data_IF_500545182241
#
_entry.id   IF_500545182241
#
_cell.length_a   1.000
_cell.length_b   1.000
_cell.length_c   1.000
_cell.angle_alpha   90.00
_cell.angle_beta   90.00
_cell.angle_gamma   90.00
#
_symmetry.space_group_name_H-M   'P 1'
#
loop_
_entity.id
_entity.type
_entity.pdbx_description
1 polymer ?
#
# COMPACT_ATOMS: atom_id res chain seq x y z
N UNK A 1 -21.43 3.95 14.77
CA UNK A 1 -21.09 3.35 13.33
C UNK A 1 -21.55 3.90 12.33
N UNK A 2 -20.92 4.26 10.85
CA UNK A 2 -21.89 5.14 10.08
C UNK A 2 -22.18 3.48 9.47
N UNK A 3 -23.37 3.26 8.78
CA UNK A 3 -23.97 2.47 7.94
C UNK A 3 -23.62 2.48 6.26
N UNK A 4 -23.13 1.66 5.92
CA UNK A 4 -23.01 2.05 4.44
C UNK A 4 -24.01 1.19 3.37
N UNK A 5 -24.31 2.62 3.41
CA UNK A 5 -25.32 1.45 2.04
C UNK A 5 -25.43 0.56 1.08
N UNK A 6 -26.21 -0.89 1.06
CA UNK A 6 -26.02 -2.02 0.04
C UNK A 6 -27.42 -1.52 -0.80
N UNK A 7 -27.07 -2.50 -1.47
CA UNK A 7 -28.20 -2.39 -2.99
C UNK A 7 -28.45 -3.60 -2.86
N UNK A 8 -29.73 -4.08 -3.60
CA UNK A 8 -30.33 -5.38 -3.75
C UNK A 8 -29.74 -5.27 -5.41
N UNK A 9 -29.68 -6.72 -6.37
CA UNK A 9 -29.44 -6.45 -7.48
C UNK A 9 -29.98 -5.58 -8.39
N UNK A 10 -31.20 -5.59 -8.34
CA UNK A 10 -32.62 -4.69 -9.01
C UNK A 10 -31.83 -3.33 -8.95
N UNK A 11 -31.52 -2.65 -8.00
CA UNK A 11 -30.79 -1.32 -7.70
C UNK A 11 -29.90 -1.25 -8.25
N UNK A 12 -28.77 -2.16 -7.91
CA UNK A 12 -27.79 -1.93 -8.05
C UNK A 12 -26.86 -2.12 -9.74
N UNK A 13 -27.77 -2.83 -10.81
CA UNK A 13 -27.92 -2.84 -12.01
C UNK A 13 -28.89 -1.61 -12.18
N UNK A 14 -29.32 -1.11 -12.10
CA UNK A 14 -29.93 0.47 -12.46
C UNK A 14 -28.60 1.13 -12.18
N UNK A 15 -28.16 1.64 -10.17
CA UNK A 15 -26.86 2.31 -10.42
C UNK A 15 -25.75 2.33 -11.73
N UNK A 16 -25.67 1.11 -12.01
CA UNK A 16 -24.82 0.60 -12.76
C UNK A 16 -24.95 0.78 -14.89
N UNK A 17 -26.34 0.81 -14.51
CA UNK A 17 -27.03 0.63 -15.85
C UNK A 17 -26.87 -0.28 -17.03
N UNK A 18 -26.70 -1.48 -16.36
CA UNK A 18 -26.91 -2.97 -17.09
C UNK A 18 -27.98 -3.49 -16.55
N UNK A 19 -27.95 -4.64 -17.16
CA UNK A 19 -29.78 -5.64 -16.42
C UNK A 19 -28.87 -6.34 -15.65
N UNK A 20 -29.68 -7.17 -14.78
CA UNK A 20 -29.32 -8.07 -13.19
C UNK A 20 -28.56 -9.25 -13.30
N UNK A 21 -28.67 -9.74 -15.23
CA UNK A 21 -28.14 -10.51 -15.52
C UNK A 21 -26.58 -10.48 -15.48
N UNK A 22 -26.50 -8.95 -16.41
CA UNK A 22 -24.82 -9.28 -16.30
C UNK A 22 -23.92 -8.64 -15.30
N UNK A 23 -24.82 -8.15 -13.98
CA UNK A 23 -24.21 -8.53 -12.78
C UNK A 23 -23.71 -9.90 -12.39
N UNK A 24 -24.78 -11.00 -11.98
CA UNK A 24 -24.43 -12.01 -11.94
C UNK A 24 -23.80 -12.57 -13.15
N UNK A 25 -23.66 -12.18 -14.28
CA UNK A 25 -22.17 -12.71 -15.15
C UNK A 25 -20.99 -12.29 -14.76
N UNK A 26 -20.68 -11.07 -14.52
CA UNK A 26 -19.83 -10.48 -13.82
C UNK A 26 -19.65 -11.17 -12.65
N UNK A 27 -20.23 -11.58 -11.29
CA UNK A 27 -19.97 -12.45 -10.35
C UNK A 27 -19.38 -13.80 -10.66
N UNK A 28 -19.94 -14.89 -12.14
CA UNK A 28 -19.28 -15.88 -12.37
C UNK A 28 -18.24 -15.63 -13.05
N UNK A 29 -17.55 -14.51 -13.71
CA UNK A 29 -16.54 -14.35 -14.06
C UNK A 29 -15.79 -14.09 -12.91
N UNK A 30 -15.70 -13.61 -11.63
CA UNK A 30 -14.88 -13.20 -10.68
C UNK A 30 -14.39 -11.58 -10.59
N UNK A 31 -15.26 -11.29 -11.46
CA UNK A 31 -15.04 -9.48 -11.77
C UNK A 31 -15.60 -8.81 -10.71
N UNK A 32 -16.95 -9.04 -9.68
CA UNK A 32 -17.40 -8.87 -8.58
C UNK A 32 -17.63 -9.71 -7.68
N UNK A 33 -18.32 -9.22 -6.39
CA UNK A 33 -17.80 -10.28 -5.41
C UNK A 33 -18.74 -9.90 -4.18
N UNK A 34 -20.11 -9.63 -4.47
CA UNK A 34 -21.23 -9.10 -4.07
C UNK A 34 -21.29 -9.87 -2.42
N UNK A 35 -21.62 -8.86 -1.26
CA UNK A 35 -21.66 -9.74 -0.16
C UNK A 35 -23.03 -10.56 0.10
N UNK A 36 -23.94 -11.56 0.87
CA UNK A 36 -24.37 -12.52 1.11
C UNK A 36 -25.32 -11.91 2.22
N UNK A 37 -26.54 -11.54 2.30
CA UNK A 37 -27.20 -11.50 3.64
C UNK A 37 -27.50 -12.81 4.27
N UNK A 38 -28.13 -12.75 5.56
CA UNK A 38 -28.39 -14.01 6.20
C UNK A 38 -28.78 -14.90 5.60
N UNK A 39 -29.93 -14.15 4.55
CA UNK A 39 -31.35 -14.75 3.45
C UNK A 39 -30.63 -15.01 2.19
N UNK A 40 -29.49 -15.05 2.17
CA UNK A 40 -29.01 -15.48 1.09
C UNK A 40 -29.17 -14.34 -0.08
N UNK A 41 -29.10 -13.20 0.23
CA UNK A 41 -29.18 -11.97 -0.93
C UNK A 41 -28.45 -11.57 -1.44
N UNK A 42 -27.88 -11.46 -2.47
CA UNK A 42 -26.99 -10.45 -3.17
C UNK A 42 -26.85 -9.06 -2.50
N UNK A 43 -25.79 -8.46 -1.97
CA UNK A 43 -25.87 -7.19 -1.43
C UNK A 43 -24.61 -6.69 -2.09
N UNK A 44 -24.80 -5.32 -2.86
CA UNK A 44 -23.48 -5.01 -3.80
C UNK A 44 -23.47 -3.34 -2.69
N UNK A 45 -22.21 -3.27 -2.76
CA UNK A 45 -21.88 -2.17 -1.78
C UNK A 45 -21.91 -0.86 -2.91
N UNK A 46 -21.17 0.23 -2.87
CA UNK A 46 -20.85 1.87 -3.30
C UNK A 46 -19.93 1.30 -4.02
N UNK A 47 -18.72 0.69 -3.42
CA UNK A 47 -17.57 0.31 -4.44
C UNK A 47 -18.08 -0.83 -5.17
N UNK A 48 -18.61 -1.56 -4.77
CA UNK A 48 -18.95 -2.58 -6.18
C UNK A 48 -20.09 -2.12 -7.53
N UNK A 49 -20.60 -0.48 -7.38
CA UNK A 49 -21.46 -0.26 -8.14
C UNK A 49 -20.36 0.86 -9.17
N UNK A 50 -19.69 1.80 -8.16
CA UNK A 50 -18.21 2.15 -9.14
C UNK A 50 -17.33 1.09 -9.84
N UNK A 51 -17.46 -0.53 -9.30
CA UNK A 51 -16.67 -1.15 -10.26
C UNK A 51 -17.33 -1.86 -11.75
N UNK A 52 -18.59 -1.84 -11.06
CA UNK A 52 -19.35 -2.33 -12.14
C UNK A 52 -19.12 -1.08 -13.01
N UNK A 53 -19.30 -0.03 -12.73
CA UNK A 53 -19.39 1.32 -13.90
C UNK A 53 -18.15 1.09 -14.71
N UNK A 54 -16.60 0.89 -13.73
CA UNK A 54 -15.75 0.80 -14.43
C UNK A 54 -15.86 -0.41 -15.37
N UNK A 55 -16.45 -1.20 -15.19
CA UNK A 55 -16.10 -2.61 -16.19
C UNK A 55 -16.91 -2.01 -17.41
N UNK A 56 -18.35 -1.26 -17.41
CA UNK A 56 -18.97 -1.37 -18.20
C UNK A 56 -17.97 -0.19 -19.30
N UNK A 57 -17.58 0.56 -18.57
CA UNK A 57 -16.50 1.91 -19.04
C UNK A 57 -14.98 0.71 -19.97
N UNK A 58 -14.93 -0.20 -19.42
CA UNK A 58 -13.52 -1.15 -20.30
C UNK A 58 -14.17 -1.69 -21.37
N UNK A 59 -15.14 -2.32 -21.20
CA UNK A 59 -15.63 -3.42 -21.69
C UNK A 59 -16.82 -2.34 -23.38
N UNK A 60 -17.25 -1.27 -22.77
CA UNK A 60 -18.05 -0.34 -24.31
C UNK A 60 -18.06 0.53 -24.63
N UNK A 61 -16.73 1.24 -23.65
CA UNK A 61 -16.12 2.65 -24.40
C UNK A 61 -14.43 2.15 -24.80
N UNK A 62 -14.00 1.19 -23.99
CA UNK A 62 -12.81 0.62 -24.46
C UNK A 62 -12.49 -0.80 -25.39
N UNK A 63 -13.49 -1.68 -25.65
CA UNK A 63 -13.69 -2.31 -26.67
C UNK A 63 -13.32 -3.86 -26.26
N UNK A 64 -13.07 -3.79 -24.34
CA UNK A 64 -12.07 -4.79 -24.24
C UNK A 64 -13.53 -5.77 -23.52
N UNK A 65 -12.81 -7.31 -23.85
CA UNK A 65 -13.63 -8.59 -23.33
C UNK A 65 -12.95 -8.29 -21.82
N UNK A 66 -14.00 -9.54 -21.55
CA UNK A 66 -14.82 -10.01 -20.39
C UNK A 66 -12.89 -10.20 -19.07
N UNK A 67 -12.04 -11.41 -20.09
CA UNK A 67 -11.08 -11.78 -19.84
C UNK A 67 -9.88 -11.05 -19.81
N UNK A 68 -9.61 -9.48 -20.72
CA UNK A 68 -9.26 -8.52 -21.11
C UNK A 68 -9.21 -7.63 -19.32
N UNK A 69 -10.58 -7.44 -18.80
CA UNK A 69 -10.96 -6.51 -18.19
C UNK A 69 -10.68 -7.27 -17.03
N UNK A 70 -10.76 -8.44 -16.71
CA UNK A 70 -10.44 -9.53 -15.19
C UNK A 70 -8.71 -9.40 -14.90
N UNK A 71 -8.13 -9.45 -16.55
CA UNK A 71 -6.74 -9.37 -15.99
C UNK A 71 -5.96 -7.58 -15.70
N UNK A 72 -6.66 -6.86 -16.31
CA UNK A 72 -6.78 -5.61 -15.90
C UNK A 72 -7.43 -4.96 -14.49
N UNK A 73 -7.51 -5.57 -13.85
CA UNK A 73 -8.65 -5.59 -12.44
C UNK A 73 -7.15 -6.49 -11.53
N UNK A 74 -6.90 -7.69 -12.06
CA UNK A 74 -5.92 -8.16 -11.23
C UNK A 74 -4.32 -7.11 -11.13
N UNK A 75 -4.09 -7.40 -12.23
CA UNK A 75 -3.18 -5.96 -12.43
C UNK A 75 -3.41 -4.81 -11.71
N UNK A 76 -4.26 -4.28 -11.65
CA UNK A 76 -4.56 -2.44 -10.65
C UNK A 76 -4.43 -3.22 -9.31
N UNK A 77 -5.04 -4.41 -8.50
CA UNK A 77 -4.97 -4.41 -7.56
C UNK A 77 -3.12 -4.94 -6.97
N UNK A 78 -2.68 -5.38 -8.03
CA UNK A 78 -1.39 -6.10 -8.14
C UNK A 78 -0.40 -4.50 -7.67
N UNK A 79 -0.59 -4.00 -8.40
CA UNK A 79 0.17 -2.03 -8.52
C UNK A 79 -0.58 -1.90 -7.52
N UNK A 80 -1.56 -1.87 -6.76
CA UNK A 80 -2.04 -0.83 -5.33
C UNK A 80 -1.44 -1.66 -4.17
N UNK A 81 -1.18 -3.50 -4.24
CA UNK A 81 -0.72 -3.70 -3.09
C UNK A 81 1.08 -3.26 -3.19
N UNK A 82 1.39 -3.53 -4.78
CA UNK A 82 3.26 -3.30 -4.54
C UNK A 82 3.42 -1.91 -4.34
N UNK A 83 2.24 -0.49 -4.44
CA UNK A 83 2.29 1.19 -4.05
C UNK A 83 2.42 0.76 -2.72
N UNK A 84 1.64 0.46 -2.10
CA UNK A 84 1.02 -0.29 -0.70
C UNK A 84 2.70 -0.52 0.39
N UNK A 85 2.94 -1.88 -0.24
CA UNK A 85 4.13 -1.96 0.26
C UNK A 85 5.36 -1.08 0.28
N UNK A 86 6.12 -0.51 -0.68
CA UNK A 86 7.38 0.64 -1.45
C UNK A 86 6.56 1.70 -0.40
N UNK A 87 5.37 2.25 0.21
CA UNK A 87 5.42 3.67 0.70
C UNK A 87 5.77 2.59 1.95
N UNK A 88 5.49 1.64 2.60
CA UNK A 88 5.51 0.88 3.96
C UNK A 88 7.24 0.85 4.24
N UNK A 89 8.00 0.14 2.87
CA UNK A 89 9.53 0.29 2.69
C UNK A 89 9.83 1.70 2.94
N UNK A 90 9.27 2.80 2.41
CA UNK A 90 10.11 3.98 2.06
C UNK A 90 9.76 4.56 3.75
N UNK A 91 8.71 4.12 4.37
CA UNK A 91 8.96 4.53 5.89
C UNK A 91 9.83 4.11 6.44
N UNK A 92 9.99 2.81 6.68
CA UNK A 92 10.80 2.16 7.22
C UNK A 92 12.45 2.52 7.19
N UNK A 93 12.32 2.64 6.06
CA UNK A 93 14.21 2.55 5.24
C UNK A 93 14.45 4.68 6.08
N UNK A 94 13.71 5.15 6.11
CA UNK A 94 13.47 6.41 6.53
C UNK A 94 13.61 6.46 7.83
N UNK A 95 12.84 6.00 8.63
CA UNK A 95 13.10 5.44 9.79
C UNK A 95 14.13 4.69 10.56
N UNK A 96 15.27 3.66 10.07
CA UNK A 96 16.57 3.07 10.23
C UNK A 96 17.39 4.29 9.76
N UNK A 97 17.30 5.22 8.62
CA UNK A 97 18.15 5.87 8.60
C UNK A 97 17.99 7.09 9.59
N UNK A 98 16.94 7.46 10.18
CA UNK A 98 17.20 8.83 11.22
C UNK A 98 17.43 7.65 12.36
N UNK A 99 17.35 6.70 12.69
CA UNK A 99 18.06 6.03 13.63
C UNK A 99 19.63 6.42 13.71
N UNK A 100 20.08 5.69 12.55
CA UNK A 100 21.49 5.93 12.16
C UNK A 100 22.23 6.68 12.53
N UNK A 101 22.26 7.73 11.76
CA UNK A 101 21.86 9.43 12.12
C UNK A 101 22.04 9.30 13.46
N UNK A 102 21.49 9.34 14.33
CA UNK A 102 21.28 10.04 15.58
C UNK A 102 22.23 8.94 16.64
N UNK A 103 22.36 7.60 15.90
CA UNK A 103 23.71 6.39 16.62
C UNK A 103 25.10 7.09 15.90
N UNK A 104 24.60 7.69 15.45
CA UNK A 104 26.05 8.22 14.68
C UNK A 104 26.51 9.47 15.47
N UNK A 105 25.73 10.21 15.40
CA UNK A 105 25.95 11.30 16.35
C UNK A 105 26.09 11.47 17.57
N UNK A 106 25.33 10.59 18.34
CA UNK A 106 25.73 9.78 19.83
C UNK A 106 27.20 9.40 19.88
N UNK A 107 27.46 8.45 18.99
CA UNK A 107 28.80 8.21 19.09
C UNK A 107 29.80 9.13 19.00
N UNK A 108 29.53 10.01 17.73
CA UNK A 108 30.34 11.36 17.83
C UNK A 108 30.21 11.88 19.01
N UNK A 109 29.24 12.55 20.00
CA UNK A 109 29.65 13.13 20.80
C UNK A 109 30.31 12.72 22.25
N UNK A 110 30.22 11.23 22.21
CA UNK A 110 30.55 10.46 23.29
C UNK A 110 32.70 10.57 22.96
N UNK A 111 32.56 10.52 21.44
CA UNK A 111 33.84 10.26 21.22
C UNK A 111 34.57 12.02 21.54
N UNK A 112 33.78 13.18 20.91
CA UNK A 112 34.42 14.18 21.96
C UNK A 112 34.53 14.20 23.17
N UNK A 113 33.42 13.92 23.89
CA UNK A 113 33.85 13.91 25.24
C UNK A 113 34.72 13.11 25.74
N UNK A 114 35.44 11.93 25.15
CA UNK A 114 36.47 10.97 25.70
C UNK A 114 37.74 12.07 25.17
N UNK A 115 38.05 12.41 24.00
CA UNK A 115 39.02 13.34 23.70
C UNK A 115 39.65 14.71 24.56
N UNK A 116 40.29 14.14 25.02
CA UNK A 116 41.42 15.10 26.13
C UNK A 116 42.77 15.68 24.90
N UNK A 117 42.72 17.16 25.05
CA UNK A 117 43.66 17.84 24.54
C UNK A 117 44.66 18.21 25.06
N UNK A 118 45.78 17.61 24.76
CA UNK A 118 47.61 17.59 25.35
C UNK A 118 48.12 18.23 24.73
N UNK A 119 48.91 18.97 25.58
CA UNK A 119 50.05 19.82 24.94
C UNK A 119 50.98 18.89 24.42
N UNK A 120 51.14 19.11 23.18
CA UNK A 120 52.47 18.71 22.10
C UNK A 120 53.35 18.07 22.75
N UNK A 121 54.06 18.51 23.75
CA UNK A 121 55.19 17.98 24.45
C UNK A 121 54.96 16.37 25.69
N UNK A 122 53.85 16.68 25.83
CA UNK A 122 53.27 15.61 26.69
C UNK A 122 53.00 14.22 26.13
N UNK A 123 51.97 14.39 25.02
CA UNK A 123 51.59 13.46 24.15
C UNK A 123 53.23 12.95 23.57
N UNK A 124 53.67 13.75 23.11
CA UNK A 124 55.42 13.25 22.22
C UNK A 124 56.57 12.40 23.00
N UNK A 125 56.36 12.84 24.53
CA UNK A 125 57.16 11.60 25.34
C UNK A 125 56.16 10.86 25.77
N UNK A 126 54.85 10.49 25.81
CA UNK A 126 54.10 9.37 25.87
C UNK A 126 54.63 8.19 24.76
N UNK A 127 54.52 8.45 24.03
CA UNK A 127 55.04 8.02 22.61
C UNK A 127 56.27 7.59 22.39
N UNK A 128 57.25 8.38 23.43
CA UNK A 128 58.18 7.87 23.25
C UNK A 128 58.69 6.51 24.20
N UNK A 129 58.45 6.68 25.24
CA UNK A 129 58.97 6.21 26.23
C UNK A 129 58.29 4.74 26.18
N UNK A 130 56.92 4.36 25.41
CA UNK A 130 56.81 3.10 24.88
C UNK A 130 57.41 2.37 23.97
N UNK A 131 58.44 3.39 23.16
CA UNK A 131 59.46 2.51 22.66
C UNK A 131 60.54 2.59 22.54
N UNK A 132 61.18 2.61 24.07
CA UNK A 132 62.22 2.83 24.94
C UNK A 132 62.03 0.31 25.06
#
# INVERSE_FOLDING_TARGET
>A
MRKRPVFMIGIASELIGVHPQTLRMYEQKGLLRPRKSIKNTRLYSQEDVELGRYIQKLTQEMGMNLAGVKKVLDLERRIAKLEADNRELREELRRRELEHERAVAEVHRSYKREIILLPRGELARSGRDRKG
#
